data_IF_647357918943
#
_entry.id   IF_647357918943
#
_cell.length_a   1.000
_cell.length_b   1.000
_cell.length_c   1.000
_cell.angle_alpha   90.00
_cell.angle_beta   90.00
_cell.angle_gamma   90.00
#
_symmetry.space_group_name_H-M   'P 1'
#
loop_
_entity.id
_entity.type
_entity.pdbx_description
1 polymer ?
#
# COMPACT_ATOMS: atom_id res chain seq x y z
N UNK A 1 -4.24 4.81 -11.54
CA UNK A 1 -3.29 5.32 -9.73
C UNK A 1 -4.21 5.09 -9.04
N UNK A 2 -3.95 3.89 -7.90
CA UNK A 2 -4.70 3.74 -6.61
C UNK A 2 -4.64 4.40 -5.95
N UNK A 3 -4.24 6.08 -5.52
CA UNK A 3 -4.22 6.85 -4.56
C UNK A 3 -4.74 6.39 -3.25
N UNK A 4 -6.36 6.49 -3.61
CA UNK A 4 -7.48 6.64 -3.12
C UNK A 4 -7.35 4.95 -1.68
N UNK A 5 -6.83 4.06 -2.71
CA UNK A 5 -6.70 2.95 -2.05
C UNK A 5 -5.52 2.93 -1.11
N UNK A 6 -4.18 3.19 -1.40
CA UNK A 6 -3.42 3.48 -0.60
C UNK A 6 -3.66 4.36 0.23
N UNK A 7 -4.34 5.92 0.23
CA UNK A 7 -4.34 6.44 1.46
C UNK A 7 -5.37 5.65 2.55
N UNK A 8 -6.15 5.01 1.68
CA UNK A 8 -7.44 4.16 2.88
C UNK A 8 -6.26 3.11 3.79
N UNK A 9 -5.39 2.64 2.87
CA UNK A 9 -4.98 1.39 3.42
C UNK A 9 -4.49 1.84 4.90
N UNK A 10 -3.25 3.13 3.72
CA UNK A 10 -2.57 3.64 4.99
C UNK A 10 -3.06 4.24 6.14
N UNK A 11 -4.00 5.00 6.06
CA UNK A 11 -4.86 5.33 7.20
C UNK A 11 -5.95 4.27 8.32
N UNK A 12 -5.28 2.85 7.31
CA UNK A 12 -6.28 1.59 8.50
C UNK A 12 -7.34 1.46 8.02
N UNK A 13 -8.59 2.52 7.76
CA UNK A 13 -10.23 2.11 6.95
C UNK A 13 -10.24 0.99 6.31
N UNK A 14 -9.10 0.54 5.34
CA UNK A 14 -9.20 -1.04 4.26
C UNK A 14 -8.26 -1.73 4.55
N UNK A 15 -8.76 -3.43 4.24
CA UNK A 15 -7.37 -3.69 4.57
C UNK A 15 -7.07 -4.44 3.29
N UNK A 16 -5.62 -4.80 2.84
CA UNK A 16 -5.02 -5.31 1.75
C UNK A 16 -5.84 -6.40 1.41
N UNK A 17 -6.20 -7.21 1.83
CA UNK A 17 -7.52 -8.36 1.45
C UNK A 17 -8.32 -7.68 0.56
N UNK A 18 -8.92 -6.73 0.99
CA UNK A 18 -9.95 -6.24 0.37
C UNK A 18 -9.81 -5.23 -1.21
N UNK A 19 -8.36 -4.98 -1.48
CA UNK A 19 -7.74 -4.49 -2.43
C UNK A 19 -8.10 -5.70 -3.58
N UNK A 20 -9.26 -5.46 -4.49
CA UNK A 20 -9.19 -6.51 -5.68
C UNK A 20 -8.18 -7.22 -6.37
N UNK A 21 -8.08 -8.04 -6.76
CA UNK A 21 -7.15 -8.88 -6.81
C UNK A 21 -6.07 -8.31 -8.40
N UNK A 22 -7.00 -7.59 -9.06
CA UNK A 22 -6.73 -7.19 -10.44
C UNK A 22 -6.03 -5.75 -10.52
N UNK A 23 -6.47 -5.14 -9.12
CA UNK A 23 -5.76 -3.78 -8.67
C UNK A 23 -4.80 -3.99 -7.85
N UNK A 24 -4.50 -5.21 -6.89
CA UNK A 24 -3.73 -4.84 -6.13
C UNK A 24 -1.89 -4.51 -6.55
N UNK A 25 -1.83 -5.10 -7.71
CA UNK A 25 -0.41 -4.20 -8.63
C UNK A 25 -0.23 -3.08 -8.63
N UNK A 26 -1.45 -2.35 -9.08
CA UNK A 26 -1.33 -0.90 -9.06
C UNK A 26 -1.20 -0.16 -7.25
N UNK A 27 -1.73 -0.74 -6.34
CA UNK A 27 -1.99 -0.05 -4.85
C UNK A 27 -0.56 -0.94 -4.90
N UNK A 28 -0.01 -1.46 -5.14
CA UNK A 28 1.40 -2.34 -4.42
C UNK A 28 2.24 -1.06 -4.81
N UNK A 29 2.08 -0.94 -6.26
CA UNK A 29 3.36 0.08 -7.00
C UNK A 29 2.44 1.67 -6.39
N UNK A 30 2.13 2.00 -5.86
CA UNK A 30 1.57 3.02 -5.32
C UNK A 30 2.40 3.18 -3.90
N UNK A 31 1.92 2.43 -3.12
CA UNK A 31 2.36 1.90 -1.57
C UNK A 31 3.77 2.44 -1.62
N UNK A 32 4.37 1.73 -2.43
CA UNK A 32 6.03 1.71 -2.78
C UNK A 32 6.80 3.04 -3.45
N UNK A 33 5.85 3.63 -3.41
CA UNK A 33 5.99 4.81 -4.13
C UNK A 33 6.02 6.02 -2.91
N UNK A 34 5.22 5.68 -2.28
CA UNK A 34 5.19 6.29 -1.19
C UNK A 34 6.27 6.23 -0.74
N UNK A 35 6.67 4.90 -0.09
CA UNK A 35 8.08 4.75 0.61
C UNK A 35 9.22 5.27 0.19
N UNK A 36 9.46 5.32 -1.16
CA UNK A 36 10.59 6.01 -1.84
C UNK A 36 10.40 7.62 -1.34
N UNK A 37 9.19 8.38 -1.27
CA UNK A 37 8.88 9.68 -1.30
C UNK A 37 8.97 9.78 0.00
N UNK A 38 9.53 8.92 1.11
CA UNK A 38 9.39 9.24 2.43
C UNK A 38 7.67 9.54 3.02
N UNK A 39 7.21 9.06 2.62
CA UNK A 39 5.63 9.34 3.08
C UNK A 39 4.77 8.05 3.78
N UNK A 40 5.83 6.96 3.73
CA UNK A 40 5.57 5.61 4.30
C UNK A 40 6.81 5.08 5.16
N UNK A 41 6.66 4.28 5.79
CA UNK A 41 7.51 3.43 5.98
C UNK A 41 7.58 2.49 5.37
N UNK A 42 8.95 1.68 5.18
CA UNK A 42 9.48 0.08 5.17
C UNK A 42 8.53 -0.88 5.76
N UNK A 43 8.33 -0.31 7.12
CA UNK A 43 7.93 -1.39 8.19
C UNK A 43 6.68 -1.04 7.98
N UNK A 44 5.84 -0.31 8.04
CA UNK A 44 4.63 0.55 7.75
C UNK A 44 3.92 -0.20 6.53
N UNK A 45 4.48 -0.42 4.96
CA UNK A 45 4.68 -0.98 3.67
C UNK A 45 4.39 -2.53 4.48
N UNK A 46 5.25 -3.28 4.93
CA UNK A 46 5.11 -4.47 5.48
C UNK A 46 3.99 -4.94 6.32
N UNK A 47 3.75 -4.00 7.22
CA UNK A 47 2.18 -4.31 8.04
C UNK A 47 1.31 -4.31 7.00
N UNK A 48 0.82 -3.68 5.93
CA UNK A 48 -0.56 -2.89 5.91
C UNK A 48 -0.34 -4.09 4.49
N UNK A 49 0.93 -4.87 3.39
CA UNK A 49 0.51 -5.70 2.50
C UNK A 49 1.49 -7.31 2.95
N UNK A 50 1.49 -6.95 4.00
CA UNK A 50 2.59 -8.67 4.50
C UNK A 50 3.06 -8.79 3.73
N UNK A 51 4.47 -8.06 2.99
CA UNK A 51 4.72 -8.64 2.01
C UNK A 51 6.66 -7.36 2.38
N UNK A 52 6.91 -8.04 2.23
CA UNK A 52 8.22 -7.34 2.79
C UNK A 52 8.91 -6.64 1.94
N UNK A 53 9.24 -4.83 1.91
CA UNK A 53 9.59 -3.95 0.83
C UNK A 53 10.60 -4.16 0.53
N UNK A 54 11.60 -3.90 -0.19
CA UNK A 54 12.71 -4.16 -1.29
C UNK A 54 12.78 -5.83 -2.29
#
# INVERSE_FOLDING_TARGET
>A
MDKIWANRLIAGTKTWEEVPINRKDSVRAELRDRVANGELTAERYTEITEETYG
#
